data_IF_738546849851
#
_entry.id   IF_738546849851
#
_cell.length_a   1.000
_cell.length_b   1.000
_cell.length_c   1.000
_cell.angle_alpha   90.00
_cell.angle_beta   90.00
_cell.angle_gamma   90.00
#
_symmetry.space_group_name_H-M   'P 1'
#
loop_
_entity.id
_entity.type
_entity.pdbx_description
1 polymer ?
#
# COMPACT_ATOMS: atom_id res chain seq x y z
N UNK A 1 -14.02 10.28 25.83
CA UNK A 1 -14.48 9.24 26.09
C UNK A 1 -14.20 8.32 25.46
N UNK A 2 -14.29 8.14 23.74
CA UNK A 2 -14.23 7.61 22.47
C UNK A 2 -12.15 7.32 22.44
N UNK A 3 -11.68 8.63 22.02
CA UNK A 3 -10.78 8.19 21.76
C UNK A 3 -9.28 7.86 23.19
N UNK A 4 -10.17 7.49 24.01
CA UNK A 4 -9.53 6.92 24.80
C UNK A 4 -9.82 5.88 25.28
N UNK A 5 -10.42 5.07 24.48
CA UNK A 5 -11.13 3.62 24.61
C UNK A 5 -12.24 3.37 25.71
N UNK A 6 -12.94 4.82 26.06
CA UNK A 6 -13.60 4.39 27.41
C UNK A 6 -14.71 4.53 27.34
N UNK A 7 -16.01 3.95 27.57
CA UNK A 7 -17.41 4.01 27.83
C UNK A 7 -17.89 5.56 28.36
N UNK A 8 -18.74 6.27 27.48
CA UNK A 8 -19.03 7.37 28.05
C UNK A 8 -19.48 7.77 29.49
N UNK A 9 -20.46 6.96 29.71
CA UNK A 9 -20.07 6.86 31.60
C UNK A 9 -19.24 6.84 32.36
N UNK A 10 -18.17 6.35 32.14
CA UNK A 10 -17.03 6.17 33.04
C UNK A 10 -15.68 7.45 32.70
N UNK A 11 -16.36 8.28 31.81
CA UNK A 11 -15.28 9.00 31.51
C UNK A 11 -15.56 10.64 32.40
N UNK A 12 -14.41 10.92 32.63
CA UNK A 12 -14.23 12.46 33.26
C UNK A 12 -13.07 13.26 32.80
N UNK A 13 -13.40 14.98 33.12
CA UNK A 13 -12.19 15.59 32.65
C UNK A 13 -12.34 16.48 33.48
N UNK A 14 -11.36 17.27 34.52
CA UNK A 14 -11.38 18.31 35.37
C UNK A 14 -11.40 19.44 34.48
N UNK A 15 -12.56 20.39 34.85
CA UNK A 15 -12.34 21.82 34.35
C UNK A 15 -11.71 22.64 34.52
N UNK A 16 -10.65 22.40 33.29
CA UNK A 16 -9.16 23.56 33.59
C UNK A 16 -9.58 24.95 32.38
N UNK A 17 -9.28 25.65 33.03
CA UNK A 17 -9.15 27.37 32.08
C UNK A 17 -8.37 26.74 30.83
N UNK A 18 -8.63 27.29 29.60
CA UNK A 18 -8.02 27.28 28.59
C UNK A 18 -6.57 28.33 28.11
N UNK A 19 -5.37 28.05 28.74
CA UNK A 19 -4.25 28.40 28.41
C UNK A 19 -3.37 27.90 27.79
N UNK A 20 -3.68 27.88 26.38
CA UNK A 20 -2.94 27.62 25.25
C UNK A 20 -2.57 28.67 24.69
N UNK A 21 -1.16 28.90 24.14
CA UNK A 21 -0.19 29.67 23.25
C UNK A 21 -0.20 29.07 22.37
N UNK A 22 -1.09 29.93 21.18
CA UNK A 22 -0.81 29.27 19.47
C UNK A 22 0.44 28.76 19.66
N UNK A 23 0.74 27.56 18.82
CA UNK A 23 2.19 26.94 18.37
C UNK A 23 2.56 28.42 17.35
N UNK A 24 4.18 28.25 17.30
CA UNK A 24 4.25 29.05 16.34
C UNK A 24 4.12 28.46 15.14
N UNK A 25 3.84 29.79 13.98
CA UNK A 25 4.00 28.98 12.50
C UNK A 25 5.22 28.42 12.08
N UNK A 26 4.76 27.30 11.64
CA UNK A 26 7.01 26.71 11.47
C UNK A 26 7.43 27.43 10.18
N UNK A 27 8.71 27.94 10.18
CA UNK A 27 9.32 27.98 8.76
C UNK A 27 9.59 27.12 7.85
N UNK A 28 9.26 25.91 8.50
CA UNK A 28 9.98 24.94 6.92
C UNK A 28 9.20 24.88 5.90
N UNK A 29 9.73 24.57 5.20
CA UNK A 29 9.50 24.04 3.55
C UNK A 29 8.12 23.41 3.58
N UNK A 30 7.23 23.41 2.88
CA UNK A 30 6.18 22.48 2.80
C UNK A 30 6.46 20.87 2.29
N UNK A 31 7.46 21.25 1.64
CA UNK A 31 7.54 19.97 0.99
C UNK A 31 8.39 18.96 2.24
N UNK A 32 9.34 19.30 3.29
CA UNK A 32 9.66 17.72 3.84
C UNK A 32 8.38 17.37 5.00
N UNK A 33 7.58 18.04 4.95
CA UNK A 33 5.97 17.62 5.36
C UNK A 33 5.85 16.11 4.82
N UNK A 34 5.67 16.08 3.95
CA UNK A 34 5.26 15.81 2.78
C UNK A 34 5.75 14.11 2.41
N UNK A 35 7.38 14.53 3.08
CA UNK A 35 8.66 13.27 3.16
C UNK A 35 8.11 12.56 3.92
N UNK A 36 7.60 13.10 5.40
CA UNK A 36 7.06 12.36 6.90
C UNK A 36 5.69 12.07 6.84
N UNK A 37 4.76 12.42 5.99
CA UNK A 37 3.74 11.95 5.97
C UNK A 37 3.60 10.42 5.69
N UNK A 38 2.97 9.73 6.71
CA UNK A 38 2.41 8.34 6.81
C UNK A 38 1.58 7.66 5.32
N UNK A 39 0.42 8.05 5.35
CA UNK A 39 -0.50 8.57 4.48
C UNK A 39 0.04 8.38 2.68
N UNK A 40 0.88 9.22 2.66
CA UNK A 40 1.77 9.43 1.47
C UNK A 40 2.75 8.42 1.28
N UNK A 41 3.63 7.78 2.18
CA UNK A 41 4.59 7.07 2.04
C UNK A 41 3.65 5.45 2.14
N UNK A 42 2.09 5.55 2.18
CA UNK A 42 1.45 4.58 1.70
C UNK A 42 1.19 3.94 0.34
N UNK A 43 0.57 5.42 -0.33
CA UNK A 43 0.27 5.45 -1.48
C UNK A 43 1.50 4.95 -2.72
N UNK A 44 2.98 5.40 -2.07
CA UNK A 44 3.87 5.04 -2.86
C UNK A 44 4.35 4.24 -2.97
N UNK A 45 3.94 3.31 -1.93
CA UNK A 45 3.90 1.53 -2.35
C UNK A 45 2.86 1.15 -2.91
N UNK A 46 1.60 1.90 -2.70
CA UNK A 46 0.64 1.46 -3.89
C UNK A 46 1.15 0.99 -4.96
N UNK A 47 1.31 2.14 -5.45
CA UNK A 47 2.03 2.98 -6.83
C UNK A 47 3.11 1.24 -7.39
N UNK A 48 3.82 1.23 -6.41
CA UNK A 48 4.95 0.20 -6.68
C UNK A 48 4.61 -1.03 -6.65
N UNK A 49 3.80 -1.23 -6.13
CA UNK A 49 2.64 -2.62 -6.13
C UNK A 49 2.09 -2.88 -7.32
N UNK A 50 1.45 -1.73 -7.73
CA UNK A 50 0.35 -1.78 -9.18
C UNK A 50 1.61 -2.06 -10.29
N UNK A 51 2.76 -1.10 -10.33
CA UNK A 51 3.92 -1.12 -11.22
C UNK A 51 4.61 -3.06 -11.28
N UNK A 52 4.49 -3.80 -10.20
CA UNK A 52 4.66 -4.81 -10.47
C UNK A 52 4.12 -5.61 -10.95
N UNK A 53 2.48 -5.45 -10.50
CA UNK A 53 1.51 -6.14 -11.37
C UNK A 53 1.48 -5.85 -12.88
N UNK A 54 1.82 -4.67 -13.39
CA UNK A 54 2.35 -4.53 -14.83
C UNK A 54 2.81 -4.95 -15.32
N UNK A 55 3.93 -5.53 -14.61
CA UNK A 55 5.50 -6.57 -14.61
C UNK A 55 4.80 -8.14 -14.75
N UNK A 56 4.46 -8.28 -13.53
CA UNK A 56 3.33 -10.21 -13.95
C UNK A 56 2.54 -9.95 -15.34
N UNK A 57 2.01 -8.83 -15.63
CA UNK A 57 1.07 -9.30 -16.92
C UNK A 57 1.70 -9.38 -18.00
N UNK A 58 3.34 -8.82 -17.89
CA UNK A 58 3.77 -8.59 -19.16
C UNK A 58 4.27 -9.95 -19.32
N UNK A 59 4.63 -11.16 -17.92
CA UNK A 59 5.11 -11.92 -18.01
C UNK A 59 4.64 -13.39 -18.81
N UNK A 60 3.17 -12.74 -19.22
CA UNK A 60 2.06 -13.91 -19.51
C UNK A 60 1.99 -13.70 -21.18
N UNK A 61 2.68 -12.86 -21.92
CA UNK A 61 3.51 -12.87 -23.23
C UNK A 61 4.58 -13.90 -23.62
N UNK A 62 5.46 -14.42 -22.28
CA UNK A 62 6.64 -15.40 -22.57
C UNK A 62 6.09 -17.02 -22.14
N UNK A 63 7.26 -17.65 -22.57
CA UNK A 63 7.14 -19.13 -22.75
C UNK A 63 6.90 -19.72 -20.72
N UNK A 64 6.10 -19.78 -20.13
CA UNK A 64 5.90 -20.09 -18.95
C UNK A 64 6.92 -22.31 -18.47
N UNK A 65 8.16 -22.17 -17.84
CA UNK A 65 8.89 -22.92 -17.82
C UNK A 65 8.50 -23.56 -16.43
N UNK A 66 8.10 -24.82 -16.66
CA UNK A 66 7.51 -25.62 -15.17
C UNK A 66 8.82 -26.41 -15.34
N UNK A 67 9.04 -26.85 -13.86
CA UNK A 67 10.25 -28.22 -13.68
C UNK A 67 9.78 -28.71 -12.20
N UNK A 68 9.64 -30.05 -12.74
CA UNK A 68 8.70 -30.88 -11.67
C UNK A 68 9.99 -31.96 -11.24
N UNK A 69 9.72 -32.32 -9.97
CA UNK A 69 10.61 -33.83 -9.72
C UNK A 69 9.95 -34.37 -8.81
N UNK A 70 9.97 -35.68 -8.96
CA UNK A 70 8.89 -36.89 -7.60
C UNK A 70 10.17 -37.77 -7.65
N UNK A 71 9.84 -38.39 -6.14
CA UNK A 71 10.51 -39.36 -5.29
C UNK A 71 9.51 -39.93 -4.95
N UNK A 72 10.20 -41.37 -4.25
CA UNK A 72 9.23 -41.82 -2.81
C UNK A 72 9.70 -43.52 -3.50
N UNK A 73 8.71 -44.61 -2.51
CA UNK A 73 8.17 -45.76 -2.80
C UNK A 73 7.10 -46.10 -3.90
N UNK A 74 7.48 -47.00 -4.77
CA UNK A 74 6.69 -47.39 -5.06
C UNK A 74 6.52 -48.94 -5.77
N UNK A 75 5.71 -49.90 -4.82
CA UNK A 75 5.69 -50.70 -5.24
C UNK A 75 4.38 -51.82 -5.36
N UNK A 76 4.21 -53.02 -6.51
CA UNK A 76 2.95 -53.53 -6.42
C UNK A 76 2.73 -54.55 -5.13
N UNK A 77 3.56 -54.81 -4.46
CA UNK A 77 3.65 -55.67 -3.17
C UNK A 77 3.56 -54.79 -2.10
N UNK A 78 3.06 -55.02 -0.80
CA UNK A 78 2.99 -53.96 0.45
C UNK A 78 4.57 -54.38 1.23
N UNK A 79 5.08 -55.97 1.19
CA UNK A 79 5.97 -56.50 1.48
C UNK A 79 7.72 -56.09 0.85
N UNK A 80 7.68 -55.44 -0.57
CA UNK A 80 8.66 -55.46 -1.08
C UNK A 80 8.49 -53.48 -1.04
N UNK A 81 7.55 -53.07 -0.12
CA UNK A 81 7.37 -51.43 -0.11
C UNK A 81 8.62 -51.22 0.50
N UNK A 82 8.93 -51.14 1.52
CA UNK A 82 10.49 -50.51 1.91
C UNK A 82 11.65 -51.55 1.63
N UNK A 83 11.73 -51.44 0.39
CA UNK A 83 13.16 -52.61 -0.45
C UNK A 83 13.38 -51.26 -0.91
N UNK A 84 15.30 -51.62 -1.25
CA UNK A 84 16.02 -50.87 -2.47
C UNK A 84 15.01 -50.78 -3.57
N UNK A 85 14.52 -51.85 -3.79
CA UNK A 85 14.06 -51.53 -5.65
C UNK A 85 12.84 -50.90 -5.42
N UNK A 86 11.99 -50.84 -4.31
CA UNK A 86 10.65 -49.77 -4.69
C UNK A 86 11.05 -48.41 -4.61
N UNK A 87 12.42 -47.73 -4.46
CA UNK A 87 12.87 -46.80 -4.62
C UNK A 87 12.58 -46.10 -6.23
N UNK A 88 11.82 -45.15 -6.08
CA UNK A 88 11.65 -44.22 -7.73
C UNK A 88 11.94 -42.88 -7.27
N UNK A 89 12.55 -42.59 -8.78
CA UNK A 89 12.40 -41.01 -9.02
C UNK A 89 11.91 -40.88 -10.59
N UNK A 90 11.85 -39.33 -10.44
CA UNK A 90 11.20 -38.79 -11.75
C UNK A 90 11.91 -37.00 -11.72
N UNK A 91 12.23 -36.52 -13.05
CA UNK A 91 12.44 -35.21 -13.11
C UNK A 91 12.21 -34.89 -14.47
N UNK A 92 10.99 -33.96 -14.43
CA UNK A 92 10.64 -33.17 -15.74
C UNK A 92 10.81 -31.90 -16.01
N UNK A 93 10.97 -31.54 -17.16
CA UNK A 93 10.43 -30.50 -17.25
C UNK A 93 9.52 -29.55 -18.84
N UNK A 94 8.82 -28.77 -18.52
CA UNK A 94 7.55 -28.27 -19.67
C UNK A 94 7.68 -27.01 -19.66
N UNK A 95 7.39 -26.60 -20.93
CA UNK A 95 7.66 -25.02 -21.74
C UNK A 95 6.22 -25.37 -22.32
N UNK A 96 5.70 -24.21 -21.69
CA UNK A 96 4.24 -23.33 -22.16
C UNK A 96 4.45 -21.89 -22.75
N UNK A 97 4.30 -21.52 -23.90
CA UNK A 97 4.19 -20.11 -24.67
C UNK A 97 2.39 -20.47 -25.78
N UNK A 98 2.10 -19.32 -25.13
CA UNK A 98 0.83 -18.93 -25.68
C UNK A 98 0.70 -18.21 -26.95
N UNK A 99 0.70 -18.40 -28.20
CA UNK A 99 0.35 -18.47 -29.60
C UNK A 99 -1.10 -17.60 -29.57
N UNK A 100 -1.99 -18.20 -29.79
CA UNK A 100 -3.51 -17.55 -29.83
C UNK A 100 -4.31 -17.77 -28.68
N UNK A 101 -4.66 -16.71 -28.35
CA UNK A 101 -5.21 -16.52 -26.52
C UNK A 101 -7.00 -15.36 -26.90
N UNK A 102 -7.23 -15.02 -28.41
CA UNK A 102 -8.21 -14.25 -28.39
C UNK A 102 -7.82 -12.65 -27.84
N UNK A 103 -6.94 -12.17 -27.45
CA UNK A 103 -6.34 -10.70 -26.81
C UNK A 103 -6.55 -10.73 -25.73
N UNK A 104 -6.85 -12.20 -24.82
CA UNK A 104 -6.68 -12.27 -23.27
C UNK A 104 -5.75 -11.54 -22.50
N UNK A 105 -4.43 -11.83 -23.01
CA UNK A 105 -3.00 -11.55 -22.64
C UNK A 105 -3.14 -9.44 -22.23
N UNK A 106 -3.49 -9.16 -23.82
CA UNK A 106 -3.43 -7.54 -24.24
C UNK A 106 -4.50 -7.09 -23.39
N UNK A 107 -6.11 -8.09 -23.14
CA UNK A 107 -6.69 -7.14 -22.15
C UNK A 107 -6.45 -7.10 -21.05
N UNK A 108 -6.19 -8.17 -20.03
CA UNK A 108 -5.42 -8.34 -19.15
C UNK A 108 -4.11 -7.02 -18.65
N UNK A 109 -3.10 -6.78 -19.66
CA UNK A 109 -2.11 -6.01 -19.62
C UNK A 109 -3.13 -4.73 -20.05
N UNK A 110 -3.69 -4.15 -20.32
CA UNK A 110 -4.28 -2.60 -20.47
C UNK A 110 -4.85 -2.68 -18.95
N UNK A 111 -5.91 -3.67 -18.66
CA UNK A 111 -6.32 -3.13 -17.46
C UNK A 111 -4.98 -3.42 -16.21
N UNK A 112 -4.49 -4.36 -15.97
CA UNK A 112 -3.36 -3.56 -14.61
C UNK A 112 -2.33 -2.26 -15.51
N UNK A 113 -2.30 -2.12 -16.42
CA UNK A 113 -1.95 -0.77 -16.74
C UNK A 113 -2.87 0.89 -16.62
N UNK A 114 -4.19 0.51 -16.72
CA UNK A 114 -5.25 1.46 -16.22
C UNK A 114 -5.32 1.58 -14.27
N UNK A 115 -4.81 0.55 -13.73
CA UNK A 115 -4.84 0.41 -12.23
C UNK A 115 -3.71 0.88 -12.04
N UNK A 116 -2.49 0.82 -12.49
CA UNK A 116 -1.47 1.83 -12.20
C UNK A 116 -1.53 2.84 -12.55
N UNK A 117 -2.19 3.55 -13.50
CA UNK A 117 -2.18 5.57 -14.10
C UNK A 117 -3.74 5.39 -12.94
N UNK A 118 -3.95 4.67 -12.13
CA UNK A 118 -5.54 5.32 -11.18
C UNK A 118 -4.57 5.06 -9.98
N UNK A 119 -3.64 4.89 -9.41
CA UNK A 119 -2.54 4.48 -8.20
C UNK A 119 -2.03 6.12 -8.31
N UNK A 120 -1.53 6.45 -9.38
CA UNK A 120 -0.72 7.21 -9.86
C UNK A 120 -1.30 8.59 -9.53
N UNK A 121 -2.56 8.90 -10.04
CA UNK A 121 -3.12 9.42 -9.84
C UNK A 121 -4.24 10.05 -8.36
N UNK A 122 -3.89 9.24 -7.49
CA UNK A 122 -4.61 9.02 -6.55
C UNK A 122 -3.84 9.72 -5.52
N UNK A 123 -2.51 8.90 -5.44
CA UNK A 123 -1.14 9.71 -4.82
C UNK A 123 -1.02 11.17 -5.65
N UNK A 124 -0.82 11.66 -6.79
CA UNK A 124 -1.27 13.36 -6.71
C UNK A 124 -1.97 14.03 -5.94
N UNK A 125 -2.99 13.32 -6.16
CA UNK A 125 -4.63 13.45 -5.86
C UNK A 125 -4.26 14.15 -4.43
N UNK A 126 -3.43 13.16 -3.68
CA UNK A 126 -2.96 13.05 -2.07
C UNK A 126 -2.10 13.86 -1.70
N UNK A 127 -1.02 14.09 -2.51
CA UNK A 127 0.09 15.05 -2.35
C UNK A 127 -0.79 16.58 -2.52
N UNK A 128 -1.60 16.42 -3.23
CA UNK A 128 -2.33 18.08 -3.65
C UNK A 128 -3.39 18.23 -2.24
N UNK A 129 -3.63 17.56 -1.60
CA UNK A 129 -4.48 17.65 -0.60
C UNK A 129 -3.77 17.86 0.48
N UNK A 130 -3.07 17.02 0.81
CA UNK A 130 -2.01 17.41 1.80
C UNK A 130 -1.31 18.49 1.40
N UNK A 131 -0.57 19.51 0.19
CA UNK A 131 -0.17 20.76 0.41
C UNK A 131 -1.57 21.65 0.92
N UNK A 132 -2.70 21.50 0.17
CA UNK A 132 -3.80 22.53 0.66
C UNK A 132 -4.02 22.28 2.14
N UNK A 133 -4.11 21.42 2.99
CA UNK A 133 -4.52 21.26 4.35
C UNK A 133 -3.28 21.99 5.19
N UNK A 134 -1.98 21.42 4.71
CA UNK A 134 -0.52 22.94 5.41
C UNK A 134 -0.85 24.52 5.11
N UNK A 135 -1.49 24.67 3.77
CA UNK A 135 -1.55 25.92 3.59
C UNK A 135 -3.00 26.53 4.50
N UNK A 136 -4.30 25.57 4.63
CA UNK A 136 -5.18 26.02 5.57
C UNK A 136 -4.99 26.00 6.63
N UNK A 137 -3.76 25.13 7.46
CA UNK A 137 -3.56 25.32 8.83
C UNK A 137 -2.38 26.67 8.96
N UNK A 138 -1.98 27.02 7.97
CA UNK A 138 -0.66 28.49 8.38
C UNK A 138 -2.28 29.30 7.88
N UNK A 139 -2.68 29.30 7.43
CA UNK A 139 -3.69 30.73 7.09
C UNK A 139 -4.96 30.27 8.59
N UNK A 140 -4.80 29.68 8.97
CA UNK A 140 -5.72 29.49 9.99
C UNK A 140 -5.32 30.24 11.24
N UNK A 141 -3.74 29.75 11.37
CA UNK A 141 -2.89 30.28 12.55
C UNK A 141 -3.12 31.80 12.56
N UNK A 142 -2.61 32.15 11.26
CA UNK A 142 -2.72 33.81 10.96
C UNK A 142 -4.00 34.42 11.65
N UNK A 143 -4.68 34.07 10.80
CA UNK A 143 -6.65 34.33 11.23
C UNK A 143 -6.54 34.41 13.00
N UNK A 144 -6.25 33.68 13.63
CA UNK A 144 -6.17 33.16 15.30
C UNK A 144 -5.24 34.38 15.35
N UNK A 145 -4.16 34.20 15.21
CA UNK A 145 -3.31 35.38 16.05
C UNK A 145 -4.00 36.69 15.86
N UNK A 146 -4.70 37.23 14.78
CA UNK A 146 -4.93 38.28 14.34
C UNK A 146 -5.85 38.65 15.69
N UNK A 147 -6.96 37.50 15.37
CA UNK A 147 -8.51 37.58 16.01
C UNK A 147 -7.81 38.08 17.71
N UNK A 148 -6.92 37.11 18.13
CA UNK A 148 -6.54 37.44 19.86
C UNK A 148 -5.73 38.53 20.46
N UNK A 149 -4.83 39.60 18.74
CA UNK A 149 -4.27 40.81 19.13
C UNK A 149 -5.30 41.58 19.42
N UNK A 150 -6.83 41.83 17.92
CA UNK A 150 -8.00 42.30 18.30
C UNK A 150 -8.91 42.47 19.78
N UNK A 151 -8.63 41.22 19.76
CA UNK A 151 -9.47 40.51 21.48
C UNK A 151 -8.44 41.52 22.83
N UNK A 152 -7.23 41.35 22.36
CA UNK A 152 -6.16 42.15 23.47
C UNK A 152 -6.26 43.55 23.74
N UNK A 153 -6.77 44.20 22.43
CA UNK A 153 -7.41 45.69 22.11
C UNK A 153 -8.74 46.30 22.39
N UNK A 154 -9.48 45.53 22.52
CA UNK A 154 -10.64 45.84 23.27
C UNK A 154 -10.59 46.09 25.12
#
# INVERSE_FOLDING_TARGET
>A
AVLVGQPATGFSIPPAPLKATPPPVPLGVPSDVLERRPDIASLEREIAYENAQVGLARTAFYPHITLSGAAGLQSTAISSLFSAPSLFWSLGADALEPIIQGGRNRANLAATRAAYEQAVANYRQSVLTAFQEVEDGISNLSTLSQALTTQAQA
#
